data_IF_016094840439
#
_entry.id   IF_016094840439
#
_cell.length_a   1.000
_cell.length_b   1.000
_cell.length_c   1.000
_cell.angle_alpha   90.00
_cell.angle_beta   90.00
_cell.angle_gamma   90.00
#
_symmetry.space_group_name_H-M   'P 1'
#
loop_
_entity.id
_entity.type
_entity.pdbx_description
1 polymer ?
#
# COMPACT_ATOMS: atom_id res chain seq x y z
N UNK A 1 -11.57 3.02 11.96
CA UNK A 1 -10.50 3.06 11.05
C UNK A 1 -11.54 2.64 9.81
N UNK A 2 -10.86 3.31 9.00
CA UNK A 2 -11.43 2.92 7.19
C UNK A 2 -10.99 1.74 6.81
N UNK A 3 -11.77 0.59 6.11
CA UNK A 3 -11.61 -0.43 5.30
C UNK A 3 -12.24 -0.62 3.96
N UNK A 4 -11.48 -1.32 3.14
CA UNK A 4 -11.78 -1.45 1.50
C UNK A 4 -12.18 -2.98 1.67
N UNK A 5 -13.32 -3.31 1.36
CA UNK A 5 -13.43 -4.66 1.44
C UNK A 5 -13.76 -5.09 -0.12
N UNK A 6 -13.61 -4.46 -1.00
CA UNK A 6 -14.05 -4.96 -2.33
C UNK A 6 -12.59 -5.43 -3.00
N UNK A 7 -11.44 -5.21 -2.59
CA UNK A 7 -10.31 -5.81 -2.97
C UNK A 7 -10.06 -7.30 -2.33
N UNK A 8 -10.56 -7.59 -1.10
CA UNK A 8 -10.85 -8.54 -0.24
C UNK A 8 -11.19 -9.90 -1.31
N UNK A 9 -9.96 -10.85 -0.96
CA UNK A 9 -9.88 -11.96 -2.09
C UNK A 9 -9.19 -11.89 -3.33
N UNK A 10 -8.99 -10.49 -3.83
CA UNK A 10 -8.54 -10.15 -4.78
C UNK A 10 -7.10 -10.93 -5.16
N UNK A 11 -6.33 -11.43 -5.86
CA UNK A 11 -5.25 -11.96 -6.33
C UNK A 11 -4.22 -10.46 -6.35
N UNK A 12 -3.53 -9.76 -5.96
CA UNK A 12 -2.31 -8.68 -6.32
C UNK A 12 -1.26 -9.29 -7.17
N UNK A 13 -1.74 -8.92 -8.73
CA UNK A 13 -1.29 -8.79 -10.15
C UNK A 13 -0.10 -8.29 -10.03
N UNK A 14 0.20 -6.92 -9.71
CA UNK A 14 1.34 -5.58 -10.14
C UNK A 14 1.16 -4.19 -9.35
N UNK A 15 2.41 -4.39 -9.10
CA UNK A 15 2.45 -2.39 -8.71
C UNK A 15 3.55 -1.85 -9.14
N UNK A 16 2.84 -0.80 -9.31
CA UNK A 16 3.84 -0.27 -10.61
C UNK A 16 3.97 1.26 -9.59
N UNK A 17 5.42 1.65 -9.96
CA UNK A 17 5.58 3.17 -9.26
C UNK A 17 5.77 4.35 -10.25
N UNK A 18 5.12 5.32 -10.11
CA UNK A 18 5.21 6.26 -11.13
C UNK A 18 5.92 7.31 -10.46
N UNK A 19 7.51 7.56 -10.95
CA UNK A 19 8.37 7.96 -9.80
C UNK A 19 7.61 9.77 -10.27
N UNK A 20 7.91 9.91 -11.54
CA UNK A 20 7.56 11.51 -11.87
C UNK A 20 5.90 12.06 -11.42
N UNK A 21 5.03 11.43 -11.27
CA UNK A 21 3.54 11.69 -11.04
C UNK A 21 3.61 11.16 -9.14
N UNK A 22 4.63 10.98 -8.52
CA UNK A 22 5.27 10.71 -6.90
C UNK A 22 3.14 9.78 -6.91
N UNK A 23 3.17 8.73 -7.70
CA UNK A 23 2.34 7.57 -7.50
C UNK A 23 2.21 6.39 -7.80
N UNK A 24 1.60 5.28 -6.52
CA UNK A 24 1.91 4.38 -7.06
C UNK A 24 0.19 3.18 -7.12
N UNK A 25 0.37 2.32 -8.01
CA UNK A 25 -0.85 1.86 -8.76
C UNK A 25 -0.56 0.14 -8.32
N UNK A 26 -1.60 -0.45 -7.48
CA UNK A 26 -1.64 -1.64 -7.06
C UNK A 26 -3.21 -2.28 -8.44
N UNK A 27 -2.82 -2.94 -8.71
CA UNK A 27 -4.01 -4.16 -9.80
C UNK A 27 -3.82 -5.27 -9.23
N UNK A 28 -4.78 -6.25 -9.76
CA UNK A 28 -5.32 -7.05 -9.55
C UNK A 28 -5.78 -8.07 -10.51
N UNK A 29 -5.71 -9.41 -10.48
CA UNK A 29 -6.16 -10.56 -11.52
C UNK A 29 -6.91 -10.35 -11.54
N UNK A 30 -7.74 -10.45 -13.03
CA UNK A 30 -8.77 -10.96 -13.64
C UNK A 30 -9.81 -9.87 -13.10
N UNK A 31 -9.56 -8.76 -12.95
CA UNK A 31 -10.75 -7.50 -12.85
C UNK A 31 -9.59 -6.52 -13.15
N UNK A 32 -10.30 -5.30 -13.70
CA UNK A 32 -10.67 -4.12 -13.84
C UNK A 32 -9.82 -3.00 -12.74
N UNK A 33 -10.16 -3.37 -11.56
CA UNK A 33 -10.63 -2.55 -10.45
C UNK A 33 -8.84 -2.74 -9.94
N UNK A 34 -8.27 -0.84 -9.60
CA UNK A 34 -6.86 -0.96 -9.03
C UNK A 34 -7.01 0.50 -8.30
N UNK A 35 -5.96 0.80 -7.20
CA UNK A 35 -6.02 1.35 -6.72
C UNK A 35 -4.73 2.08 -6.77
N UNK A 36 -4.90 3.39 -6.67
CA UNK A 36 -3.65 4.68 -7.09
C UNK A 36 -4.01 5.51 -5.46
N UNK A 37 -2.33 5.48 -5.44
CA UNK A 37 -1.82 6.10 -4.15
C UNK A 37 -1.24 7.26 -4.50
N UNK A 38 -1.30 8.44 -4.16
CA UNK A 38 -0.84 9.47 -4.94
C UNK A 38 -0.08 10.09 -3.58
N UNK A 39 1.33 11.02 -3.83
CA UNK A 39 2.43 12.03 -3.12
C UNK A 39 2.88 11.07 -2.02
N UNK A 40 3.37 9.05 -2.63
CA UNK A 40 3.82 8.38 -1.97
C UNK A 40 5.75 8.47 -1.48
N UNK A 41 5.65 9.08 -0.46
CA UNK A 41 7.37 9.57 -0.35
C UNK A 41 8.05 7.60 0.39
N UNK A 42 7.48 7.35 0.57
CA UNK A 42 8.00 5.75 1.43
C UNK A 42 6.79 4.64 1.13
N UNK A 43 6.99 3.38 0.81
CA UNK A 43 6.56 1.97 0.58
C UNK A 43 7.44 0.89 1.30
N UNK A 44 7.00 0.25 1.94
CA UNK A 44 7.31 -1.00 2.45
C UNK A 44 6.72 -2.16 2.13
N UNK A 45 7.41 -2.61 0.76
CA UNK A 45 7.01 -3.76 0.04
C UNK A 45 7.71 -4.85 0.39
N UNK A 46 7.28 -6.00 1.52
CA UNK A 46 8.06 -7.14 1.59
C UNK A 46 7.92 -8.42 0.52
N UNK A 47 7.01 -8.46 -0.26
CA UNK A 47 6.80 -9.24 -1.78
C UNK A 47 5.20 -9.96 -1.50
N UNK A 48 4.55 -8.84 -1.67
CA UNK A 48 2.82 -9.08 -2.03
C UNK A 48 2.58 -9.48 -3.21
N UNK A 49 3.23 -8.97 -3.96
CA UNK A 49 2.60 -9.48 -5.75
C UNK A 49 2.40 -10.82 -5.41
N UNK A 50 1.39 -11.60 -6.00
CA UNK A 50 0.81 -12.89 -6.07
C UNK A 50 -0.07 -13.45 -4.63
N UNK A 51 -0.42 -12.69 -3.81
CA UNK A 51 -1.04 -12.72 -2.28
C UNK A 51 -2.30 -12.39 -2.79
N UNK A 52 -3.23 -13.32 -2.17
CA UNK A 52 -4.35 -12.49 -2.28
C UNK A 52 -4.90 -12.22 -0.88
N UNK A 53 -5.99 -10.60 -0.73
CA UNK A 53 -5.44 -9.90 -0.60
C UNK A 53 -6.71 -10.48 1.01
N UNK A 54 -6.21 -10.08 2.07
CA UNK A 54 -6.80 -10.90 3.64
C UNK A 54 -6.81 -9.25 4.10
N UNK A 55 -6.43 -8.19 4.27
CA UNK A 55 -6.53 -7.05 5.37
C UNK A 55 -6.26 -5.92 4.38
N UNK A 56 -7.03 -4.79 3.84
CA UNK A 56 -6.66 -4.10 3.28
C UNK A 56 -7.31 -2.52 4.07
N UNK A 57 -6.64 -1.61 4.60
CA UNK A 57 -6.97 -0.92 5.59
C UNK A 57 -6.13 0.60 6.08
N UNK A 58 -6.73 1.64 6.56
CA UNK A 58 -5.84 3.02 7.19
C UNK A 58 -5.42 2.64 8.31
N UNK A 59 -4.27 3.17 8.52
CA UNK A 59 -3.77 2.54 10.05
C UNK A 59 -2.84 3.58 10.57
N UNK A 60 -2.36 3.75 11.89
CA UNK A 60 -1.85 4.69 12.53
C UNK A 60 -0.14 5.00 12.50
N UNK A 61 0.07 4.08 11.12
CA UNK A 61 1.64 4.27 10.63
C UNK A 61 2.26 3.69 11.80
N UNK A 62 3.74 3.51 11.96
CA UNK A 62 4.54 3.00 12.62
C UNK A 62 6.53 3.89 12.66
N UNK A 63 6.53 4.01 14.14
CA UNK A 63 7.58 4.61 14.59
C UNK A 63 8.56 4.59 13.29
N UNK A 64 9.05 3.72 12.43
CA UNK A 64 10.23 3.66 10.84
C UNK A 64 9.66 4.37 9.87
N UNK A 65 8.40 4.89 9.67
CA UNK A 65 7.97 5.87 9.16
C UNK A 65 8.29 7.18 9.37
N UNK A 66 8.09 7.31 11.02
CA UNK A 66 8.41 8.73 11.62
C UNK A 66 10.06 9.50 11.60
N UNK A 67 10.86 8.47 11.90
CA UNK A 67 12.24 8.63 11.37
C UNK A 67 12.95 8.15 10.17
N UNK A 68 12.08 8.16 9.37
CA UNK A 68 12.47 8.04 7.68
C UNK A 68 11.92 9.51 7.51
N UNK A 69 10.63 9.97 7.74
CA UNK A 69 9.90 11.12 7.42
C UNK A 69 11.05 12.60 7.85
N UNK A 70 11.31 11.96 8.79
CA UNK A 70 12.13 13.45 9.59
C UNK A 70 13.79 13.29 8.84
N UNK A 71 14.57 11.72 8.76
CA UNK A 71 15.61 12.29 7.82
C UNK A 71 15.38 12.78 6.20
N UNK A 72 13.95 12.72 5.74
CA UNK A 72 13.69 13.43 4.78
C UNK A 72 12.99 14.75 4.91
N UNK A 73 13.20 15.21 5.55
CA UNK A 73 12.84 16.52 5.97
C UNK A 73 11.21 16.34 5.57
N UNK A 74 10.47 15.60 5.96
CA UNK A 74 9.15 15.69 5.44
C UNK A 74 8.00 15.99 6.88
N UNK A 75 7.17 16.54 7.29
CA UNK A 75 6.36 16.74 7.67
C UNK A 75 5.17 15.64 7.82
N UNK A 76 5.05 14.68 8.83
CA UNK A 76 4.68 13.19 8.82
C UNK A 76 3.02 13.55 9.35
N UNK A 77 2.56 14.73 9.59
CA UNK A 77 0.82 14.69 10.04
C UNK A 77 0.24 15.24 8.46
N UNK A 78 1.30 15.36 7.39
CA UNK A 78 0.63 15.47 6.14
C UNK A 78 0.31 14.03 5.31
N UNK A 79 0.62 12.93 6.02
CA UNK A 79 0.72 11.73 5.49
C UNK A 79 -0.08 10.90 6.43
N UNK A 80 -1.68 10.03 5.69
CA UNK A 80 -2.15 8.94 5.72
C UNK A 80 -0.92 7.53 5.26
N UNK A 81 -1.71 6.58 6.30
CA UNK A 81 -1.05 5.31 5.96
C UNK A 81 -2.01 3.89 5.60
N UNK A 82 -1.66 3.25 4.60
CA UNK A 82 -2.02 2.18 4.25
C UNK A 82 -1.29 0.69 4.33
N UNK A 83 -2.03 -0.24 4.95
CA UNK A 83 -1.59 -1.56 4.69
C UNK A 83 -2.70 -2.41 4.12
N UNK A 84 -2.11 -3.27 3.08
CA UNK A 84 -2.37 -4.11 2.99
C UNK A 84 -1.29 -5.49 2.89
N UNK A 85 -2.36 -6.75 3.70
CA UNK A 85 -1.84 -7.74 3.82
C UNK A 85 -2.33 -8.88 3.19
N UNK A 86 -1.69 -9.75 2.85
CA UNK A 86 -1.95 -10.99 1.65
C UNK A 86 -1.96 -12.51 2.61
N UNK A 87 -2.51 -13.33 2.05
CA UNK A 87 -1.78 -14.98 2.84
C UNK A 87 -0.61 -14.75 2.78
N UNK A 88 -0.44 -15.73 3.77
CA UNK A 88 1.51 -16.39 4.15
C UNK A 88 1.73 -17.00 2.97
N UNK A 89 3.10 -16.20 2.75
CA UNK A 89 3.68 -17.20 1.49
C UNK A 89 4.97 -18.28 1.99
N UNK A 90 5.63 -18.49 1.45
CA UNK A 90 6.53 -19.83 2.04
C UNK A 90 7.59 -19.64 3.49
N UNK A 91 7.52 -17.89 3.49
CA UNK A 91 8.19 -16.68 4.76
C UNK A 91 7.03 -16.20 5.18
N UNK A 92 6.77 -16.17 6.68
CA UNK A 92 5.95 -15.19 7.15
C UNK A 92 5.70 -14.23 6.96
N UNK A 93 7.06 -13.46 6.84
CA UNK A 93 7.70 -11.85 6.74
C UNK A 93 6.69 -11.32 5.22
N UNK A 94 6.50 -12.19 4.16
CA UNK A 94 6.36 -12.41 2.27
C UNK A 94 5.31 -11.81 2.06
N UNK A 95 4.43 -11.06 2.34
CA UNK A 95 2.52 -10.75 2.14
C UNK A 95 2.15 -9.24 2.93
N UNK A 96 3.23 -8.38 2.71
CA UNK A 96 2.89 -7.47 3.03
C UNK A 96 3.42 -6.24 2.23
N UNK A 97 2.92 -5.37 2.23
CA UNK A 97 2.85 -4.04 1.62
C UNK A 97 2.09 -2.59 2.54
N UNK A 98 3.33 -1.82 2.96
CA UNK A 98 2.77 -0.12 4.14
C UNK A 98 3.50 0.70 3.35
N UNK A 99 2.62 1.63 2.84
CA UNK A 99 1.95 3.02 2.15
C UNK A 99 1.96 4.13 3.02
N UNK A 100 3.17 5.10 2.99
CA UNK A 100 2.25 6.48 3.67
C UNK A 100 1.95 7.11 2.42
N UNK A 101 1.02 7.55 2.00
CA UNK A 101 0.48 8.40 0.89
C UNK A 101 -0.53 10.23 1.43
N UNK A 102 -0.81 10.56 0.68
CA UNK A 102 -1.58 11.89 0.69
C UNK A 102 -2.90 11.45 0.44
N UNK A 103 -2.97 10.89 -0.82
CA UNK A 103 -4.55 10.71 -1.45
C UNK A 103 -4.85 9.28 -1.97
N UNK A 104 -5.58 8.51 -2.25
CA UNK A 104 -5.62 7.59 -2.71
C UNK A 104 -7.20 7.61 -3.32
N UNK A 105 -7.45 6.73 -3.92
CA UNK A 105 -8.18 6.28 -5.01
C UNK A 105 -8.47 5.00 -5.52
N UNK A 106 -9.67 3.75 -5.58
CA UNK A 106 -10.67 3.25 -5.71
C UNK A 106 -11.00 3.38 -7.65
N UNK A 107 -10.31 2.90 -8.61
CA UNK A 107 -10.93 3.04 -9.87
C UNK A 107 -11.60 1.44 -10.23
N UNK A 108 -12.44 1.58 -10.98
CA UNK A 108 -13.50 0.52 -11.26
C UNK A 108 -13.31 0.10 -13.05
#
# INVERSE_FOLDING_TARGET
MEKITEIFGLQIHAIIHYYNEKKISISFDNTNIRIEFYNCPLVFDSGIIGKKVLVAERYKGEMSFVLVFREMKLDVDNYKYFIIKGQEGLEHYQNQIRIAYQSMEIIL
#
